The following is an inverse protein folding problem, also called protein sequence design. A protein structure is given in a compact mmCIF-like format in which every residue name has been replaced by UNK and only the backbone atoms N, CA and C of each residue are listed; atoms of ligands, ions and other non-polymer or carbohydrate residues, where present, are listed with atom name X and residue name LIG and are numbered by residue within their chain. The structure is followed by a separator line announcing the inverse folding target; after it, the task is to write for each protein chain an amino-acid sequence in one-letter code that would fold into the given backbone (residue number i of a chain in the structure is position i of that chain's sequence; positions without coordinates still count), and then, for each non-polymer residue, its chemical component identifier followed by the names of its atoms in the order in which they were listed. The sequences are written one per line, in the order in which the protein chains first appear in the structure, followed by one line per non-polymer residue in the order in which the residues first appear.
data_IF_025572301791
#
_entry.id   IF_025572301791
#
_cell.length_a   1.000
_cell.length_b   1.000
_cell.length_c   1.000
_cell.angle_alpha   90.00
_cell.angle_beta   90.00
_cell.angle_gamma   90.00
#
_symmetry.space_group_name_H-M   'P 1'
#
loop_
_entity.id
_entity.type
_entity.pdbx_description
1 polymer ?
#
# COMPACT_ATOMS: atom_id res chain seq x y z
N UNK A 1 -7.56 9.48 -3.80
CA UNK A 1 -8.43 8.69 -2.99
C UNK A 1 -8.76 10.05 -2.16
N UNK A 2 -8.86 10.80 -1.86
CA UNK A 2 -9.92 11.64 -0.58
C UNK A 2 -11.15 11.35 -0.36
N UNK A 3 -11.59 10.77 -2.02
CA UNK A 3 -13.20 11.17 -1.69
C UNK A 3 -13.75 9.77 -1.07
N UNK A 4 -12.70 8.46 -1.23
CA UNK A 4 -12.73 7.27 -0.31
C UNK A 4 -12.78 7.76 1.15
N UNK A 5 -11.84 8.31 1.88
CA UNK A 5 -11.81 8.63 3.00
C UNK A 5 -12.67 9.70 3.38
N UNK A 6 -13.04 10.43 2.34
CA UNK A 6 -14.28 11.32 2.62
C UNK A 6 -15.86 10.47 2.84
N UNK A 7 -15.93 9.67 2.16
CA UNK A 7 -17.05 8.90 2.04
C UNK A 7 -17.32 7.97 3.15
N UNK A 8 -15.64 7.36 4.01
CA UNK A 8 -16.11 6.51 5.15
C UNK A 8 -16.26 7.63 6.36
N UNK A 9 -15.75 8.79 6.24
CA UNK A 9 -15.57 9.99 7.50
C UNK A 9 -17.13 10.60 7.49
N UNK A 10 -17.83 11.13 6.18
CA UNK A 10 -18.84 12.08 6.09
C UNK A 10 -20.33 11.10 6.10
N UNK A 11 -20.11 10.27 5.53
CA UNK A 11 -21.26 9.21 4.63
C UNK A 11 -21.74 8.08 4.88
N UNK A 12 -20.91 7.49 5.85
CA UNK A 12 -21.05 6.10 6.78
C UNK A 12 -21.11 5.39 6.17
N UNK A 13 -20.77 5.41 4.84
CA UNK A 13 -20.58 4.42 4.26
C UNK A 13 -22.09 3.64 3.58
N UNK A 14 -23.03 4.35 3.96
CA UNK A 14 -24.14 3.35 4.03
C UNK A 14 -25.13 3.93 2.77
N UNK A 15 -25.60 5.25 2.56
CA UNK A 15 -26.19 5.89 1.49
C UNK A 15 -25.65 6.23 0.32
N UNK A 16 -24.31 6.22 0.26
CA UNK A 16 -23.75 6.68 -1.22
C UNK A 16 -22.33 5.34 -1.37
N UNK A 17 -22.56 5.25 -2.56
CA UNK A 17 -21.48 4.52 -3.59
C UNK A 17 -20.44 5.16 -4.40
N UNK A 18 -19.18 4.37 -4.04
CA UNK A 18 -17.79 5.09 -4.89
C UNK A 18 -17.83 3.67 -6.55
N UNK A 19 -18.24 4.57 -7.54
CA UNK A 19 -17.39 3.60 -8.57
C UNK A 19 -16.05 3.65 -8.99
N UNK A 20 -15.37 3.01 -8.86
CA UNK A 20 -13.92 3.43 -9.55
C UNK A 20 -13.79 2.90 -11.52
N UNK A 21 -13.39 3.91 -12.31
CA UNK A 21 -13.08 3.42 -13.71
C UNK A 21 -11.72 4.09 -14.10
N UNK A 22 -11.14 3.54 -15.21
CA UNK A 22 -10.00 4.11 -15.88
C UNK A 22 -9.47 3.22 -15.73
N UNK A 23 -8.87 2.45 -16.87
CA UNK A 23 -7.54 1.68 -17.27
C UNK A 23 -7.83 0.13 -17.41
N UNK A 24 -9.44 -0.03 -16.34
CA UNK A 24 -9.01 -1.41 -16.14
C UNK A 24 -9.33 -2.95 -17.24
N UNK A 25 -7.93 -3.90 -16.96
CA UNK A 25 -7.74 -4.83 -18.11
C UNK A 25 -7.80 -5.97 -17.73
N UNK A 26 -7.54 -6.21 -16.28
CA UNK A 26 -7.78 -7.17 -15.32
C UNK A 26 -8.32 -7.41 -14.42
N UNK A 27 -8.32 -8.49 -13.27
CA UNK A 27 -9.23 -8.41 -12.20
C UNK A 27 -8.35 -7.80 -11.28
N UNK A 28 -7.04 -8.07 -11.01
CA UNK A 28 -6.00 -7.23 -10.25
C UNK A 28 -6.39 -5.56 -10.07
N UNK A 29 -6.13 -5.05 -11.70
CA UNK A 29 -7.00 -3.62 -11.75
C UNK A 29 -8.08 -3.47 -11.02
N UNK A 30 -8.63 -4.07 -11.33
CA UNK A 30 -10.07 -3.77 -10.37
C UNK A 30 -9.71 -4.46 -8.98
N UNK A 31 -9.64 -5.57 -8.37
CA UNK A 31 -8.72 -5.28 -7.18
C UNK A 31 -8.28 -3.96 -6.36
N UNK A 32 -7.45 -3.36 -7.13
CA UNK A 32 -6.93 -1.91 -6.84
C UNK A 32 -8.22 -1.10 -6.40
N UNK A 33 -8.54 -0.78 -7.34
CA UNK A 33 -9.97 0.47 -6.99
C UNK A 33 -10.49 -0.09 -5.68
N UNK A 34 -10.88 -1.59 -5.68
CA UNK A 34 -11.65 -2.07 -4.70
C UNK A 34 -10.84 -1.81 -3.11
N UNK A 35 -9.30 -1.83 -3.23
CA UNK A 35 -8.53 -2.07 -2.21
C UNK A 35 -8.39 -0.23 -1.69
N UNK A 36 -8.68 0.34 -2.72
CA UNK A 36 -8.91 1.83 -2.82
C UNK A 36 -9.88 2.38 -2.06
N UNK A 37 -11.26 1.71 -1.99
CA UNK A 37 -12.22 2.12 -1.76
C UNK A 37 -13.52 2.26 -2.11
N UNK A 38 -13.39 2.08 -3.93
CA UNK A 38 -14.65 1.39 -4.71
C UNK A 38 -15.32 0.26 -4.23
N UNK A 39 -16.90 0.85 -4.42
CA UNK A 39 -18.39 -0.70 -4.26
C UNK A 39 -18.06 -0.95 -5.35
N UNK A 40 -17.75 -0.37 -6.91
CA UNK A 40 -18.10 -0.93 -7.94
C UNK A 40 -16.82 -0.27 -8.75
N UNK A 41 -16.44 -1.52 -9.86
CA UNK A 41 -15.64 -0.82 -11.10
C UNK A 41 -16.14 -1.16 -12.55
N UNK A 42 -16.46 0.12 -12.95
CA UNK A 42 -16.57 -0.03 -14.40
C UNK A 42 -15.09 -0.38 -15.54
N UNK A 43 -15.84 -0.88 -16.76
CA UNK A 43 -14.81 -1.41 -17.15
C UNK A 43 -15.49 -0.85 -19.09
N UNK A 44 -14.51 0.28 -19.31
CA UNK A 44 -14.96 0.64 -20.82
C UNK A 44 -13.93 -0.09 -21.93
N UNK A 45 -13.01 0.75 -22.16
CA UNK A 45 -11.74 0.26 -23.01
C UNK A 45 -10.85 -1.15 -23.15
N UNK A 46 -10.87 -1.94 -22.13
CA UNK A 46 -10.49 -3.38 -22.07
C UNK A 46 -11.71 -4.15 -22.60
N UNK A 47 -13.00 -3.85 -22.67
CA UNK A 47 -14.32 -4.65 -23.18
C UNK A 47 -14.29 -4.01 -24.74
N UNK A 48 -13.90 -2.87 -25.17
CA UNK A 48 -13.88 -2.56 -26.29
C UNK A 48 -12.55 -3.17 -27.20
N UNK A 49 -11.46 -3.06 -26.49
CA UNK A 49 -10.06 -4.22 -26.90
C UNK A 49 -10.72 -5.80 -27.01
N UNK A 50 -10.90 -6.54 -26.42
CA UNK A 50 -10.93 -7.90 -25.91
C UNK A 50 -12.47 -8.76 -26.30
N UNK A 51 -13.25 -7.63 -26.57
CA UNK A 51 -15.05 -8.45 -26.31
C UNK A 51 -15.42 -8.48 -25.01
N UNK A 52 -16.88 -8.86 -24.66
CA UNK A 52 -17.07 -8.85 -23.48
C UNK A 52 -16.95 -10.00 -23.00
N UNK A 53 -16.57 -10.86 -23.39
CA UNK A 53 -15.48 -12.00 -22.82
C UNK A 53 -14.80 -11.98 -21.48
N UNK A 54 -14.17 -10.30 -21.61
CA UNK A 54 -13.37 -9.96 -20.59
C UNK A 54 -13.90 -9.98 -19.78
N UNK A 55 -14.69 -9.77 -19.15
CA UNK A 55 -15.43 -9.93 -18.05
C UNK A 55 -15.26 -10.75 -16.98
N UNK A 56 -15.83 -11.95 -18.06
CA UNK A 56 -15.94 -13.67 -17.31
C UNK A 56 -13.67 -13.63 -16.70
N UNK A 57 -13.10 -13.41 -17.36
CA UNK A 57 -11.71 -13.34 -16.63
C UNK A 57 -11.36 -12.07 -15.87
N UNK A 58 -11.67 -11.13 -15.59
CA UNK A 58 -11.58 -10.51 -14.85
C UNK A 58 -12.67 -10.14 -13.36
N UNK A 59 -13.41 -11.25 -13.29
CA UNK A 59 -13.97 -11.90 -12.34
C UNK A 59 -13.60 -13.14 -11.19
N UNK A 60 -12.55 -14.31 -12.57
CA UNK A 60 -12.05 -15.22 -12.37
C UNK A 60 -10.95 -14.70 -11.63
N UNK A 61 -9.85 -13.62 -12.15
CA UNK A 61 -8.47 -13.31 -11.53
C UNK A 61 -8.96 -12.62 -10.15
N UNK A 62 -10.47 -11.91 -10.14
CA UNK A 62 -10.91 -11.15 -9.07
C UNK A 62 -10.67 -12.13 -7.31
N UNK A 63 -11.50 -13.55 -8.10
CA UNK A 63 -11.31 -14.15 -7.27
C UNK A 63 -10.39 -14.67 -6.42
N UNK A 64 -8.91 -15.33 -7.55
CA UNK A 64 -7.91 -15.80 -7.42
C UNK A 64 -7.21 -14.82 -6.48
N UNK A 65 -6.81 -13.57 -7.26
CA UNK A 65 -6.71 -12.34 -5.67
C UNK A 65 -7.53 -12.29 -3.89
N UNK A 66 -8.81 -12.80 -4.05
CA UNK A 66 -9.24 -12.80 -3.04
C UNK A 66 -8.88 -14.24 -2.14
N UNK A 67 -8.71 -15.14 -2.62
CA UNK A 67 -8.34 -16.17 -2.76
C UNK A 67 -6.92 -16.22 -1.63
N UNK A 68 -5.82 -16.01 -2.84
CA UNK A 68 -4.26 -15.45 -2.61
C UNK A 68 -4.42 -14.90 -1.42
N UNK A 69 -5.02 -14.17 -0.81
CA UNK A 69 -5.23 -12.67 0.32
C UNK A 69 -6.27 -13.57 1.74
N UNK A 70 -6.81 -14.58 1.27
CA UNK A 70 -7.72 -15.27 1.96
C UNK A 70 -8.88 -14.43 2.56
N UNK A 71 -9.47 -13.47 1.36
CA UNK A 71 -10.91 -12.77 1.62
C UNK A 71 -11.75 -13.60 1.35
N UNK A 72 -13.06 -13.14 1.91
CA UNK A 72 -14.36 -14.21 1.89
C UNK A 72 -15.09 -13.03 1.24
N UNK A 73 -15.12 -12.00 1.49
CA UNK A 73 -16.20 -11.19 0.62
C UNK A 73 -14.99 -9.86 -0.02
N UNK A 74 -15.59 -8.80 -0.98
CA UNK A 74 -14.98 -8.07 -1.18
C UNK A 74 -15.24 -6.86 0.18
N UNK A 75 -16.11 -6.79 0.91
CA UNK A 75 -16.39 -5.95 2.16
C UNK A 75 -14.88 -5.68 3.19
N UNK A 76 -14.48 -7.60 3.13
CA UNK A 76 -13.27 -7.73 3.71
C UNK A 76 -12.30 -6.73 3.45
N UNK A 77 -11.61 -6.52 2.21
CA UNK A 77 -10.54 -5.94 1.58
C UNK A 77 -10.84 -4.42 1.14
N UNK A 78 -12.22 -3.86 1.12
CA UNK A 78 -12.33 -2.80 0.40
C UNK A 78 -12.32 -1.64 1.51
N UNK A 79 -11.14 -0.87 0.59
CA UNK A 79 -10.56 0.55 1.31
C UNK A 79 -9.84 0.06 1.99
N UNK A 80 -9.32 -1.24 2.60
CA UNK A 80 -7.77 -1.40 3.83
C UNK A 80 -6.46 -0.60 3.13
N UNK A 81 -6.14 -0.59 1.58
CA UNK A 81 -5.30 0.33 1.16
C UNK A 81 -5.08 1.93 1.72
N UNK A 82 -6.08 2.28 2.47
CA UNK A 82 -6.27 3.82 2.47
C UNK A 82 -5.64 4.19 3.77
N UNK A 83 -5.18 3.19 4.70
CA UNK A 83 -4.67 3.67 5.52
C UNK A 83 -2.88 4.00 5.09
N UNK A 84 -2.53 3.41 3.97
CA UNK A 84 -1.41 3.66 3.56
C UNK A 84 -0.74 4.89 2.67
N UNK A 85 -1.81 5.48 2.14
CA UNK A 85 -2.82 6.86 1.11
C UNK A 85 -1.84 8.52 2.77
N UNK A 86 -1.24 8.41 2.11
CA UNK A 86 -0.49 10.05 3.02
C UNK A 86 0.29 11.31 2.34
N UNK A 87 0.12 12.29 2.59
CA UNK A 87 0.51 13.57 1.83
C UNK A 87 2.05 13.03 1.75
N UNK A 88 2.90 13.70 0.85
CA UNK A 88 4.13 13.92 0.89
C UNK A 88 5.12 14.13 1.97
N UNK A 89 4.45 15.26 2.46
CA UNK A 89 5.62 15.94 4.01
C UNK A 89 4.89 14.39 4.93
N UNK A 90 3.93 14.24 5.12
CA UNK A 90 3.76 13.48 6.29
C UNK A 90 4.54 11.95 5.68
N UNK A 91 5.07 11.50 4.81
CA UNK A 91 5.67 10.33 4.47
C UNK A 91 6.86 10.86 4.84
N UNK A 92 7.92 11.75 3.97
CA UNK A 92 9.20 11.90 4.56
C UNK A 92 9.55 12.29 6.20
N UNK A 93 8.45 13.06 6.58
CA UNK A 93 8.44 12.82 8.04
C UNK A 93 8.85 11.91 8.34
N UNK A 94 7.89 10.39 8.40
CA UNK A 94 7.93 9.18 8.69
C UNK A 94 9.23 8.43 8.17
N UNK A 95 10.00 9.38 7.40
CA UNK A 95 11.07 8.56 6.92
C UNK A 95 11.95 8.82 7.93
N UNK A 96 12.04 9.91 8.25
CA UNK A 96 12.99 11.13 9.21
C UNK A 96 13.16 10.40 10.56
N UNK A 97 11.93 10.29 11.02
CA UNK A 97 12.02 9.37 12.03
C UNK A 97 12.47 7.89 12.60
N UNK A 98 11.96 7.44 11.01
CA UNK A 98 12.43 5.52 11.24
C UNK A 98 13.81 5.64 11.14
N UNK A 99 14.25 6.89 9.92
CA UNK A 99 16.39 6.50 10.16
C UNK A 99 16.80 7.18 11.33
N UNK A 100 16.03 8.19 12.45
CA UNK A 100 16.67 8.26 13.47
C UNK A 100 16.50 7.70 14.64
N UNK A 101 15.35 6.30 14.40
CA UNK A 101 15.28 5.40 15.42
C UNK A 101 16.46 4.19 14.83
N UNK A 102 16.69 3.84 13.34
CA UNK A 102 17.52 2.82 13.38
C UNK A 102 18.80 3.29 13.66
N UNK A 103 19.23 4.70 13.62
CA UNK A 103 20.40 5.53 13.93
C UNK A 103 20.42 5.06 15.42
N UNK A 104 19.64 5.21 16.40
CA UNK A 104 19.24 5.60 18.00
C UNK A 104 19.79 3.99 18.51
N UNK A 105 19.15 3.10 17.63
CA UNK A 105 19.40 1.60 18.26
C UNK A 105 20.86 0.75 17.63
N UNK A 106 21.32 1.73 16.28
CA UNK A 106 22.69 0.84 15.82
C UNK A 106 23.61 1.16 17.23
N UNK A 107 24.06 0.22 17.83
CA UNK A 107 25.71 0.12 18.66
C UNK A 107 26.99 0.48 17.46
N UNK A 108 27.70 0.75 18.02
CA UNK A 108 28.87 1.73 16.86
C UNK A 108 28.71 3.11 17.05
N UNK A 109 30.01 3.30 16.05
CA UNK A 109 29.75 4.65 15.36
C UNK A 109 29.03 5.19 14.75
N UNK A 110 27.95 6.28 15.37
CA UNK A 110 26.80 6.99 14.96
C UNK A 110 27.06 7.64 13.26
N UNK A 111 28.30 8.21 13.31
CA UNK A 111 29.04 8.46 12.04
C UNK A 111 30.34 8.26 11.52
N UNK A 112 31.38 8.09 10.49
CA UNK A 112 32.71 7.98 10.31
C UNK A 112 33.38 9.40 10.83
N UNK A 113 32.58 10.25 10.39
CA UNK A 113 33.26 11.29 11.50
C UNK A 113 33.66 11.05 12.93
N UNK A 114 33.07 10.50 13.62
CA UNK A 114 33.39 10.63 14.92
C UNK A 114 34.85 8.97 15.22
N UNK A 115 35.01 8.53 14.09
CA UNK A 115 36.01 7.80 14.09
C UNK A 115 37.49 8.29 14.58
N UNK A 116 38.10 8.22 16.04
CA UNK A 116 38.96 7.93 16.26
C UNK A 116 39.93 7.22 16.56
N UNK A 117 40.99 7.60 15.60
CA UNK A 117 42.07 6.21 15.69
C UNK A 117 42.47 5.27 16.92
N UNK A 118 42.40 5.68 17.94
CA UNK A 118 42.71 5.38 19.23
C UNK A 118 41.87 4.41 19.91
N UNK A 119 40.51 4.46 18.86
CA UNK A 119 39.33 3.38 19.28
C UNK A 119 39.10 2.32 18.43
N UNK A 120 40.32 1.92 17.43
CA UNK A 120 39.90 0.93 16.65
C UNK A 120 39.57 -0.57 16.86
N UNK A 121 40.67 -0.77 18.28
CA UNK A 121 40.12 -2.29 18.66
C UNK A 121 38.31 -1.95 19.24
N UNK A 122 38.26 -1.67 20.06
CA UNK A 122 36.63 -1.51 20.93
C UNK A 122 35.52 -1.33 19.82
N UNK A 123 35.76 -0.43 18.81
CA UNK A 123 34.73 0.09 17.68
C UNK A 123 34.53 -1.22 16.70
N UNK A 124 35.92 -2.13 16.34
CA UNK A 124 35.94 -3.02 15.52
C UNK A 124 35.07 -4.34 16.45
N UNK A 125 35.48 -4.31 17.59
CA UNK A 125 34.62 -5.49 18.49
C UNK A 125 33.37 -5.18 18.54
N UNK A 126 32.44 -4.02 18.18
CA UNK A 126 31.35 -3.51 18.50
C UNK A 126 30.65 -4.28 17.27
N UNK A 127 31.31 -4.40 15.90
CA UNK A 127 30.83 -4.90 14.60
C UNK A 127 30.89 -6.02 14.09
N UNK A 128 31.41 -7.20 14.91
CA UNK A 128 31.54 -8.24 14.34
C UNK A 128 30.31 -9.21 15.52
N UNK A 129 29.24 -9.90 14.79
CA UNK A 129 28.44 -11.09 15.27
C UNK A 129 28.84 -11.72 16.26
N UNK A 130 28.98 -12.16 17.49
CA UNK A 130 29.06 -13.54 17.95
C UNK A 130 27.95 -14.42 17.75
#
# INVERSE_FOLDING_TARGET
MSIAKMMKSEFNDKDHSLSGIGGVETGGDAAEFILLGANTVQVCTGVMMHGYGLVKKLCEELKDFMKKHNFKSIEDFRGVSLEYFTTHTDLVRRQQEAIRERKAIKKGLQSDKEWTGDGFVKETESMVSN
#
